data_IF_667474337617
#
_entry.id   IF_667474337617
#
_cell.length_a   1.000
_cell.length_b   1.000
_cell.length_c   1.000
_cell.angle_alpha   90.00
_cell.angle_beta   90.00
_cell.angle_gamma   90.00
#
_symmetry.space_group_name_H-M   'P 1'
#
loop_
_entity.id
_entity.type
_entity.pdbx_description
1 polymer ?
#
# COMPACT_ATOMS: atom_id res chain seq x y z
N UNK A 1 -15.97 -7.89 -10.77
CA UNK A 1 -17.35 -8.71 -9.75
C UNK A 1 -17.02 -9.94 -10.42
N UNK A 2 -16.53 -11.24 -9.21
CA UNK A 2 -16.48 -12.63 -9.50
C UNK A 2 -18.16 -12.72 -9.05
N UNK A 3 -18.68 -13.30 -9.69
CA UNK A 3 -19.86 -14.92 -10.02
C UNK A 3 -19.27 -15.77 -9.29
N UNK A 4 -19.63 -15.92 -7.92
CA UNK A 4 -19.61 -17.28 -7.68
C UNK A 4 -20.57 -17.76 -8.31
N UNK A 5 -20.04 -18.66 -8.96
CA UNK A 5 -21.00 -19.77 -9.60
C UNK A 5 -20.78 -21.19 -8.76
N UNK A 6 -21.81 -21.70 -7.78
CA UNK A 6 -21.75 -22.90 -7.39
C UNK A 6 -21.45 -24.09 -7.86
N UNK A 7 -20.47 -25.08 -7.65
CA UNK A 7 -20.76 -26.34 -8.34
C UNK A 7 -19.33 -26.28 -9.67
N UNK A 8 -18.46 -26.12 -9.52
CA UNK A 8 -17.32 -26.59 -10.36
C UNK A 8 -16.58 -26.74 -9.17
N UNK A 9 -16.14 -28.64 -9.49
CA UNK A 9 -15.00 -29.01 -9.00
C UNK A 9 -14.32 -29.10 -9.98
N UNK A 10 -13.00 -28.59 -9.64
CA UNK A 10 -11.69 -28.82 -10.80
C UNK A 10 -10.77 -29.21 -9.75
N UNK A 11 -10.33 -30.73 -9.31
CA UNK A 11 -9.27 -31.54 -8.95
C UNK A 11 -8.87 -31.91 -10.50
N UNK A 12 -7.62 -31.77 -10.79
CA UNK A 12 -6.50 -31.68 -11.97
C UNK A 12 -5.61 -32.34 -11.14
N UNK A 13 -5.46 -33.63 -11.28
CA UNK A 13 -4.60 -34.70 -11.26
C UNK A 13 -3.25 -34.72 -11.90
N UNK A 14 -2.11 -33.71 -11.93
CA UNK A 14 -0.92 -34.13 -12.64
C UNK A 14 -0.32 -35.37 -12.72
N UNK A 15 -0.07 -36.06 -13.74
CA UNK A 15 0.55 -37.16 -14.25
C UNK A 15 2.14 -37.08 -14.12
N UNK A 16 2.46 -37.60 -13.55
CA UNK A 16 4.06 -38.29 -13.42
C UNK A 16 3.73 -39.61 -12.89
N UNK A 17 4.67 -40.01 -14.17
CA UNK A 17 4.50 -41.71 -13.56
C UNK A 17 6.04 -42.06 -12.69
N UNK A 18 5.78 -42.88 -11.53
CA UNK A 18 6.83 -43.75 -11.17
C UNK A 18 5.77 -45.15 -10.54
N UNK A 19 5.71 -46.34 -11.22
CA UNK A 19 5.48 -47.77 -10.54
C UNK A 19 5.97 -48.11 -9.33
N UNK A 20 5.30 -47.84 -8.23
CA UNK A 20 5.30 -48.81 -7.04
C UNK A 20 4.05 -49.44 -7.01
N UNK A 21 4.27 -51.25 -7.02
CA UNK A 21 3.50 -51.89 -6.86
C UNK A 21 3.49 -52.19 -4.65
N UNK A 22 2.60 -52.23 -4.26
CA UNK A 22 2.16 -52.95 -2.87
C UNK A 22 0.78 -52.98 -2.84
N UNK A 23 0.04 -53.95 -3.01
CA UNK A 23 -1.22 -54.31 -3.07
C UNK A 23 -1.71 -54.21 -1.54
N UNK A 24 -2.79 -53.25 -1.18
CA UNK A 24 -3.55 -53.45 -0.14
C UNK A 24 -5.50 -53.63 -0.26
N UNK A 25 -5.97 -54.30 0.41
CA UNK A 25 -7.58 -54.29 -0.23
C UNK A 25 -8.32 -52.88 -0.23
N UNK A 26 -8.94 -52.34 -1.20
CA UNK A 26 -9.99 -52.01 -1.50
C UNK A 26 -11.22 -51.32 0.08
N UNK A 27 -11.16 -50.74 0.57
CA UNK A 27 -11.73 -49.92 1.42
C UNK A 27 -11.71 -47.93 1.46
N UNK A 28 -11.89 -47.34 0.19
CA UNK A 28 -12.16 -46.15 -0.19
C UNK A 28 -13.16 -45.55 0.51
N UNK A 29 -13.28 -45.00 1.65
CA UNK A 29 -14.51 -44.31 1.75
C UNK A 29 -13.96 -42.91 1.23
N UNK A 30 -14.82 -42.23 0.85
CA UNK A 30 -14.83 -41.00 0.18
C UNK A 30 -14.58 -40.01 0.87
N UNK A 31 -13.23 -39.46 1.27
CA UNK A 31 -12.12 -39.00 2.69
C UNK A 31 -13.46 -37.51 2.26
N UNK A 32 -14.41 -36.97 2.75
CA UNK A 32 -15.11 -35.93 3.31
C UNK A 32 -14.00 -34.98 3.99
N UNK A 33 -12.96 -34.36 3.51
CA UNK A 33 -12.44 -33.70 4.47
C UNK A 33 -12.82 -32.51 4.19
N UNK A 34 -14.27 -32.03 4.94
CA UNK A 34 -14.32 -30.73 5.19
C UNK A 34 -13.14 -29.56 5.68
N UNK A 35 -12.94 -28.69 5.05
CA UNK A 35 -11.76 -28.01 5.44
C UNK A 35 -12.63 -27.18 6.28
N UNK A 36 -12.49 -27.55 7.93
CA UNK A 36 -13.15 -26.36 9.07
C UNK A 36 -12.06 -25.28 9.86
N UNK A 37 -12.69 -24.41 9.60
CA UNK A 37 -11.66 -22.95 9.90
C UNK A 37 -11.28 -22.90 11.41
N UNK A 38 -10.32 -23.11 11.95
CA UNK A 38 -9.92 -23.44 13.14
C UNK A 38 -10.64 -21.98 14.15
N UNK A 39 -11.21 -22.07 14.87
CA UNK A 39 -11.53 -20.93 15.94
C UNK A 39 -10.51 -20.77 16.89
N UNK A 40 -9.95 -19.55 16.54
CA UNK A 40 -8.61 -19.61 17.68
C UNK A 40 -8.77 -18.39 18.56
N UNK A 41 -8.51 -18.73 19.72
CA UNK A 41 -8.06 -17.51 21.01
C UNK A 41 -7.23 -16.12 20.98
N UNK A 42 -7.94 -15.33 20.17
CA UNK A 42 -6.81 -14.15 20.37
C UNK A 42 -5.38 -14.24 21.17
N UNK A 43 -5.88 -14.72 22.40
CA UNK A 43 -5.14 -14.42 23.87
C UNK A 43 -4.68 -15.82 24.35
N UNK A 44 -4.34 -16.85 23.52
CA UNK A 44 -4.24 -18.20 23.80
C UNK A 44 -2.86 -18.07 24.28
N UNK A 45 -2.51 -19.24 25.75
CA UNK A 45 -1.24 -18.54 26.54
C UNK A 45 -0.02 -19.35 25.92
N UNK A 46 0.05 -19.75 24.99
CA UNK A 46 1.05 -19.65 23.99
C UNK A 46 1.24 -18.70 23.13
N UNK A 47 0.63 -18.02 22.61
CA UNK A 47 1.04 -17.04 22.32
C UNK A 47 1.22 -15.72 23.47
N UNK A 48 0.49 -15.66 24.12
CA UNK A 48 0.37 -14.60 25.27
C UNK A 48 1.56 -14.78 26.17
N UNK A 49 2.72 -15.64 26.12
CA UNK A 49 3.69 -15.76 26.54
C UNK A 49 4.74 -15.04 25.73
N UNK A 50 4.39 -14.64 24.76
CA UNK A 50 5.63 -13.93 24.12
C UNK A 50 5.13 -12.18 23.93
N UNK A 51 3.84 -12.12 24.51
CA UNK A 51 3.40 -10.50 24.33
C UNK A 51 4.39 -9.67 24.56
N UNK A 52 4.55 -8.61 24.09
CA UNK A 52 6.00 -7.18 24.53
C UNK A 52 4.56 -6.54 24.36
N UNK A 53 5.05 -4.76 25.42
CA UNK A 53 3.85 -3.68 26.01
C UNK A 53 4.55 -3.17 24.58
N UNK A 54 4.25 -2.70 23.53
CA UNK A 54 5.19 -1.24 23.21
C UNK A 54 4.42 0.15 23.42
N UNK A 55 4.80 1.39 23.71
CA UNK A 55 4.30 2.57 24.05
C UNK A 55 4.67 3.57 22.73
N UNK A 56 3.57 4.86 22.21
CA UNK A 56 3.80 5.04 21.10
C UNK A 56 5.42 5.94 21.26
N UNK A 57 5.67 6.31 19.71
CA UNK A 57 6.99 6.57 19.12
C UNK A 57 6.85 8.13 20.14
N UNK A 58 8.10 8.48 20.47
CA UNK A 58 8.24 9.78 21.58
C UNK A 58 9.57 10.35 20.68
N UNK A 59 8.89 10.86 19.36
CA UNK A 59 10.66 11.95 18.59
C UNK A 59 10.61 13.69 19.52
N UNK A 60 10.10 13.66 20.85
CA UNK A 60 10.33 15.26 21.59
C UNK A 60 11.40 15.45 21.71
N UNK A 61 12.51 14.41 21.87
CA UNK A 61 13.77 15.23 21.94
C UNK A 61 14.42 15.48 20.64
N UNK A 62 14.12 15.36 19.80
CA UNK A 62 14.96 15.34 18.17
C UNK A 62 13.95 17.14 18.11
N UNK A 63 15.17 17.59 17.51
CA UNK A 63 15.16 19.72 17.09
C UNK A 63 13.86 19.30 15.98
N UNK A 64 12.82 19.94 17.11
CA UNK A 64 11.47 20.38 15.61
C UNK A 64 12.05 20.74 14.11
N UNK A 65 11.19 20.60 13.56
CA UNK A 65 11.22 20.22 11.98
C UNK A 65 11.15 21.51 11.45
N UNK A 66 12.33 22.44 10.69
CA UNK A 66 12.25 24.01 10.65
C UNK A 66 11.44 23.92 9.47
N UNK A 67 10.99 23.16 8.53
CA UNK A 67 10.69 22.78 7.29
C UNK A 67 9.30 22.12 7.22
N UNK A 68 8.46 22.15 6.28
CA UNK A 68 7.12 21.48 5.82
C UNK A 68 6.25 21.94 5.32
N UNK A 69 5.48 20.90 4.38
CA UNK A 69 4.83 20.73 3.35
C UNK A 69 3.32 20.88 3.44
N UNK A 70 2.97 21.89 2.77
CA UNK A 70 1.56 21.38 2.36
C UNK A 70 0.58 21.98 1.52
N UNK A 71 -0.24 21.30 0.82
CA UNK A 71 -0.90 21.99 -0.58
C UNK A 71 -0.13 22.14 -1.15
N UNK A 72 0.98 20.83 -1.23
CA UNK A 72 2.06 21.03 -2.50
C UNK A 72 3.35 22.46 -2.47
N UNK A 73 3.35 23.25 -1.28
CA UNK A 73 3.87 24.03 -1.08
C UNK A 73 4.96 24.17 -0.15
N UNK A 74 6.18 24.56 0.06
CA UNK A 74 7.23 24.42 0.50
C UNK A 74 6.88 25.34 1.57
N UNK A 75 7.12 24.81 3.33
CA UNK A 75 7.11 26.21 4.66
C UNK A 75 8.20 26.10 5.26
N UNK A 76 8.72 27.23 5.60
CA UNK A 76 9.32 27.46 7.00
C UNK A 76 8.58 27.28 8.10
N UNK A 77 8.98 26.86 8.94
CA UNK A 77 8.31 26.73 10.56
C UNK A 77 8.61 28.17 11.15
N UNK A 78 7.13 28.36 11.94
CA UNK A 78 7.07 29.74 12.71
C UNK A 78 8.25 29.15 14.21
N UNK A 79 8.66 28.01 14.53
CA UNK A 79 9.74 27.61 15.05
C UNK A 79 10.91 28.29 14.51
N UNK A 80 11.59 28.04 13.77
CA UNK A 80 12.52 27.79 12.65
C UNK A 80 12.70 29.95 12.78
N UNK A 81 11.46 30.35 12.09
CA UNK A 81 11.20 32.06 12.39
C UNK A 81 11.61 32.94 13.47
N UNK A 82 11.72 31.87 14.26
CA UNK A 82 11.57 32.53 15.74
C UNK A 82 13.14 32.22 16.41
N UNK A 83 14.34 31.52 15.69
CA UNK A 83 15.75 31.52 15.88
C UNK A 83 16.63 32.61 15.72
N UNK A 84 17.35 33.00 15.93
CA UNK A 84 18.40 33.75 15.99
C UNK A 84 18.87 34.00 14.70
N UNK A 85 18.93 35.43 13.92
CA UNK A 85 19.33 35.05 12.33
C UNK A 85 18.60 35.37 11.31
N UNK A 86 18.97 34.87 9.93
CA UNK A 86 18.22 35.08 8.93
C UNK A 86 18.35 33.77 8.69
N UNK A 87 17.11 33.08 8.50
CA UNK A 87 17.50 31.47 7.74
C UNK A 87 17.05 31.30 6.38
N UNK A 88 18.18 30.49 5.87
CA UNK A 88 18.55 30.09 4.76
C UNK A 88 18.27 28.89 4.44
N UNK A 89 17.79 28.46 2.96
CA UNK A 89 16.84 26.82 2.85
C UNK A 89 17.66 26.46 1.53
N UNK A 90 18.26 25.39 1.46
CA UNK A 90 18.59 24.89 0.13
C UNK A 90 17.91 23.54 -0.07
N UNK A 91 16.57 23.75 -1.30
CA UNK A 91 16.12 22.68 -1.39
C UNK A 91 16.59 21.74 -2.21
N UNK A 92 16.47 20.85 -2.26
CA UNK A 92 17.06 19.32 -2.92
C UNK A 92 16.65 18.67 -3.29
N UNK A 93 15.44 18.72 -4.87
CA UNK A 93 14.38 17.51 -5.36
C UNK A 93 14.61 16.19 -5.58
N UNK A 94 14.54 14.90 -5.27
CA UNK A 94 14.76 13.83 -4.93
C UNK A 94 13.77 13.05 -6.17
N UNK A 95 14.88 12.72 -7.06
CA UNK A 95 14.34 12.42 -8.67
C UNK A 95 14.51 10.84 -8.74
N UNK A 96 13.44 9.96 -8.99
CA UNK A 96 14.02 8.44 -8.93
C UNK A 96 15.03 8.38 -10.48
N UNK A 97 16.68 7.93 -10.41
CA UNK A 97 17.00 7.67 -11.34
C UNK A 97 16.89 6.16 -11.55
N UNK A 98 16.54 5.08 -10.75
CA UNK A 98 15.41 3.51 -11.03
C UNK A 98 15.29 3.39 -9.52
N UNK A 99 14.93 1.62 -9.68
CA UNK A 99 14.05 1.16 -8.45
C UNK A 99 15.02 0.74 -7.41
N UNK A 100 16.58 1.24 -7.35
CA UNK A 100 17.91 0.84 -6.80
C UNK A 100 18.30 2.25 -6.46
N UNK A 101 17.61 3.50 -7.15
CA UNK A 101 18.92 4.55 -6.87
C UNK A 101 18.13 5.58 -6.96
N UNK A 102 18.25 6.73 -6.14
CA UNK A 102 17.54 8.38 -6.09
C UNK A 102 18.49 8.97 -6.55
N UNK A 103 18.43 10.33 -7.41
CA UNK A 103 19.66 11.45 -7.89
C UNK A 103 18.90 12.35 -7.29
N UNK A 104 19.53 13.22 -7.03
CA UNK A 104 19.43 15.10 -6.44
C UNK A 104 18.97 15.59 -8.70
N UNK A 105 17.79 16.29 -7.97
CA UNK A 105 17.43 17.00 -8.83
C UNK A 105 18.54 18.63 -8.91
N UNK A 106 17.97 19.80 -9.37
CA UNK A 106 18.39 20.77 -9.74
C UNK A 106 17.96 21.23 -8.26
N UNK A 107 19.12 22.08 -7.83
CA UNK A 107 18.95 22.67 -6.24
C UNK A 107 18.56 23.45 -6.62
N UNK A 108 17.89 24.55 -5.46
CA UNK A 108 17.23 25.86 -5.42
C UNK A 108 17.84 26.55 -3.95
N UNK A 109 18.76 27.35 -4.11
CA UNK A 109 18.99 28.01 -3.33
C UNK A 109 19.27 29.63 -3.59
N UNK A 110 18.59 30.43 -2.70
CA UNK A 110 17.54 30.08 -1.53
C UNK A 110 16.18 29.86 -2.07
N UNK A 111 15.41 28.45 -1.35
CA UNK A 111 14.10 27.95 -1.26
C UNK A 111 13.25 29.50 -0.65
N UNK A 112 12.41 29.56 -1.39
CA UNK A 112 11.60 30.78 -0.70
C UNK A 112 10.56 30.06 0.05
N UNK A 113 10.29 30.53 1.42
CA UNK A 113 8.84 29.85 1.95
C UNK A 113 7.60 30.40 1.01
N UNK A 114 6.87 29.79 0.71
CA UNK A 114 5.36 29.57 0.05
C UNK A 114 5.88 29.03 -1.30
N UNK A 115 7.04 28.78 -1.86
CA UNK A 115 7.44 28.30 -3.17
C UNK A 115 6.58 26.94 -3.40
N UNK A 116 6.21 26.68 -4.94
CA UNK A 116 5.35 25.14 -4.79
C UNK A 116 6.72 24.18 -4.83
N UNK A 117 6.50 23.03 -4.63
CA UNK A 117 7.29 21.89 -4.78
C UNK A 117 7.30 21.64 -5.99
N UNK A 118 8.59 21.21 -6.33
CA UNK A 118 9.01 20.46 -7.55
C UNK A 118 8.98 18.80 -8.14
N UNK A 119 9.13 18.36 -6.51
CA UNK A 119 9.10 17.00 -6.33
C UNK A 119 8.32 16.66 -5.11
N UNK A 120 8.19 15.76 -5.25
CA UNK A 120 6.90 14.83 -4.09
C UNK A 120 8.19 14.88 -2.85
N UNK A 121 9.19 14.46 -3.17
CA UNK A 121 9.98 14.26 -1.81
C UNK A 121 11.40 14.99 -2.32
N UNK A 122 12.09 15.31 -1.36
CA UNK A 122 13.53 16.80 -1.24
C UNK A 122 13.84 16.22 -0.47
N UNK A 123 15.17 16.23 -0.23
CA UNK A 123 16.18 16.83 1.08
C UNK A 123 16.04 18.24 1.61
N UNK A 124 16.05 19.18 2.78
CA UNK A 124 16.62 20.27 2.67
C UNK A 124 17.58 20.40 3.41
N UNK A 125 18.48 21.27 3.09
CA UNK A 125 19.41 22.02 4.27
C UNK A 125 18.84 23.50 4.35
N UNK A 126 19.24 23.67 5.76
CA UNK A 126 18.84 25.00 6.41
C UNK A 126 19.76 26.18 7.29
N UNK A 127 20.46 27.31 7.24
CA UNK A 127 21.23 27.30 7.85
C UNK A 127 20.72 28.67 8.28
N UNK A 128 20.95 29.61 9.63
CA UNK A 128 20.80 30.45 10.24
C UNK A 128 21.95 31.18 10.16
N UNK A 129 21.78 32.07 9.94
CA UNK A 129 22.93 33.34 9.69
C UNK A 129 23.96 33.57 11.12
N UNK A 130 23.35 32.51 12.14
CA UNK A 130 24.41 32.59 13.49
C UNK A 130 24.88 30.92 13.31
N UNK A 131 25.23 30.35 12.16
CA UNK A 131 25.63 28.96 12.64
C UNK A 131 24.78 27.54 12.69
N UNK A 132 23.93 28.09 13.00
CA UNK A 132 22.52 26.68 13.46
C UNK A 132 22.37 26.37 12.04
N UNK A 133 22.35 24.65 11.76
CA UNK A 133 22.27 23.78 10.84
C UNK A 133 20.89 23.11 10.91
N UNK A 134 19.86 22.74 10.02
CA UNK A 134 19.03 21.69 9.71
C UNK A 134 19.32 21.08 8.67
N UNK A 135 18.73 19.44 8.65
CA UNK A 135 19.35 18.88 7.89
C UNK A 135 18.46 17.71 7.76
N UNK A 136 16.75 17.70 6.88
CA UNK A 136 15.79 16.56 6.83
C UNK A 136 15.46 16.48 5.48
N UNK A 137 14.67 15.33 5.31
CA UNK A 137 14.18 14.51 4.29
C UNK A 137 12.68 15.16 4.18
N UNK A 138 11.29 15.92 3.54
CA UNK A 138 10.35 15.85 3.59
C UNK A 138 9.68 15.12 2.49
N UNK A 139 8.71 14.96 2.48
CA UNK A 139 7.41 14.52 1.24
C UNK A 139 6.36 15.60 1.79
N UNK A 140 5.78 15.45 0.13
CA UNK A 140 4.15 16.44 0.10
C UNK A 140 4.07 15.71 -1.66
N UNK A 141 2.90 16.38 -1.93
CA UNK A 141 2.88 16.03 -3.28
C UNK A 141 2.81 17.44 -3.96
N UNK A 142 3.38 16.88 -5.34
CA UNK A 142 3.33 18.41 -6.26
C UNK A 142 2.13 17.96 -7.25
N UNK A 143 1.95 19.02 -7.51
CA UNK A 143 0.91 19.30 -9.01
C UNK A 143 1.30 18.99 -9.95
N UNK A 144 2.11 17.61 -9.81
CA UNK A 144 1.70 17.13 -11.74
C UNK A 144 1.25 17.87 -12.58
N UNK A 145 1.53 18.61 -13.50
CA UNK A 145 1.17 18.95 -14.54
C UNK A 145 0.69 17.66 -16.08
N UNK A 146 1.31 16.85 -15.98
CA UNK A 146 1.14 15.83 -16.90
C UNK A 146 0.05 14.77 -16.28
N UNK A 147 -0.19 14.28 -15.05
CA UNK A 147 -1.17 13.89 -14.45
C UNK A 147 -2.33 14.72 -14.54
N UNK A 148 -2.45 16.11 -13.94
CA UNK A 148 -4.21 16.98 -14.34
C UNK A 148 -4.13 16.88 -15.73
N UNK A 149 -2.72 16.72 -16.61
CA UNK A 149 -3.74 16.88 -18.15
C UNK A 149 -3.94 15.75 -18.69
N UNK A 150 -3.94 14.55 -18.05
CA UNK A 150 -3.97 13.15 -18.26
C UNK A 150 -5.92 13.11 -18.07
N UNK A 151 -5.94 13.90 -17.04
CA UNK A 151 -7.38 13.71 -15.88
C UNK A 151 -8.27 14.65 -16.73
N UNK A 152 -7.58 16.00 -17.18
CA UNK A 152 -8.52 16.65 -18.05
C UNK A 152 -8.83 16.54 -19.28
N UNK A 153 -8.08 15.68 -19.84
CA UNK A 153 -8.61 14.76 -21.34
C UNK A 153 -9.60 13.30 -21.65
N UNK A 154 -9.20 13.07 -19.93
CA UNK A 154 -9.92 12.16 -20.02
C UNK A 154 -11.64 12.14 -19.42
N UNK A 155 -11.53 13.50 -18.61
CA UNK A 155 -13.12 14.13 -18.16
C UNK A 155 -13.93 14.77 -19.47
N UNK A 156 -12.65 15.65 -20.47
CA UNK A 156 -13.11 16.09 -21.97
C UNK A 156 -14.13 15.17 -23.14
N UNK A 157 -13.39 13.85 -22.51
CA UNK A 157 -14.31 13.25 -23.89
C UNK A 157 -15.37 12.24 -23.08
N UNK A 158 -15.21 12.52 -21.81
CA UNK A 158 -16.69 11.36 -21.08
C UNK A 158 -18.06 12.34 -21.18
N UNK A 159 -17.66 13.88 -21.73
CA UNK A 159 -18.47 14.75 -21.64
C UNK A 159 -19.50 14.81 -23.38
N UNK A 160 -18.57 14.17 -23.95
CA UNK A 160 -19.00 13.54 -25.17
C UNK A 160 -20.64 12.79 -25.61
N UNK A 161 -21.55 13.53 -25.80
CA UNK A 161 -22.79 12.19 -25.95
C UNK A 161 -22.53 11.23 -27.01
N UNK A 162 -22.17 10.08 -26.61
CA UNK A 162 -22.36 8.85 -27.69
C UNK A 162 -23.13 8.95 -28.50
N UNK A 163 -23.04 9.42 -29.68
CA UNK A 163 -23.59 9.56 -31.04
C UNK A 163 -23.66 7.94 -31.45
N UNK A 164 -25.24 7.98 -31.38
CA UNK A 164 -25.92 6.88 -31.94
C UNK A 164 -25.21 5.98 -32.78
N UNK A 165 -24.77 4.80 -33.26
CA UNK A 165 -24.75 4.37 -34.65
C UNK A 165 -26.17 3.90 -35.14
N UNK A 166 -25.91 4.45 -36.84
CA UNK A 166 -26.46 4.74 -37.82
C UNK A 166 -27.50 3.01 -37.75
N UNK A 167 -28.47 2.95 -38.07
CA UNK A 167 -29.20 1.60 -38.18
C UNK A 167 -28.84 1.06 -39.36
N UNK A 168 -28.20 0.20 -39.76
CA UNK A 168 -28.06 -0.82 -40.64
C UNK A 168 -29.00 -2.15 -40.20
N UNK A 169 -29.80 -2.58 -40.82
CA UNK A 169 -30.08 -3.94 -40.71
C UNK A 169 -28.92 -4.66 -41.25
N UNK A 170 -28.50 -5.80 -40.95
CA UNK A 170 -28.94 -7.11 -41.73
C UNK A 170 -28.32 -8.57 -40.52
N UNK A 171 -28.95 -9.51 -40.44
CA UNK A 171 -29.10 -10.71 -39.60
C UNK A 171 -28.07 -11.18 -39.83
N UNK A 172 -26.80 -11.74 -38.73
CA UNK A 172 -26.60 -13.48 -38.70
C UNK A 172 -25.88 -13.39 -37.00
N UNK A 173 -26.09 -14.20 -36.51
CA UNK A 173 -26.12 -14.61 -35.00
C UNK A 173 -24.59 -15.21 -35.11
N UNK A 174 -23.72 -14.60 -34.53
CA UNK A 174 -22.29 -15.53 -33.82
C UNK A 174 -21.90 -14.87 -32.85
N UNK A 175 -21.59 -15.90 -31.74
CA UNK A 175 -21.87 -15.81 -30.48
C UNK A 175 -20.19 -14.68 -30.36
N UNK A 176 -20.70 -13.25 -29.83
CA UNK A 176 -19.66 -12.95 -29.25
C UNK A 176 -19.14 -12.91 -27.39
N UNK A 177 -18.07 -12.53 -27.19
CA UNK A 177 -17.06 -12.72 -26.10
C UNK A 177 -17.85 -11.93 -25.20
N UNK A 178 -18.38 -11.97 -24.21
CA UNK A 178 -19.34 -11.14 -22.98
C UNK A 178 -18.21 -9.83 -23.06
N UNK A 179 -18.90 -8.44 -23.60
CA UNK A 179 -17.55 -7.63 -24.02
C UNK A 179 -17.45 -6.55 -22.73
N UNK A 180 -16.47 -6.18 -23.38
CA UNK A 180 -15.66 -5.18 -22.32
C UNK A 180 -16.12 -4.17 -22.72
N UNK A 181 -17.26 -3.56 -22.90
CA UNK A 181 -18.03 -2.52 -23.09
C UNK A 181 -18.90 -2.25 -21.63
N UNK A 182 -19.33 -3.66 -20.66
CA UNK A 182 -20.43 -3.59 -19.76
C UNK A 182 -19.27 -3.61 -18.58
N UNK A 183 -17.75 -3.55 -18.94
CA UNK A 183 -16.56 -3.50 -17.60
C UNK A 183 -16.43 -2.15 -17.56
N UNK A 184 -16.16 -1.74 -19.06
CA UNK A 184 -16.30 0.25 -18.88
C UNK A 184 -17.09 0.86 -18.31
N UNK A 185 -18.72 0.55 -18.75
CA UNK A 185 -19.84 0.89 -18.53
C UNK A 185 -19.99 0.63 -16.83
N UNK A 186 -19.42 -0.02 -16.38
CA UNK A 186 -19.61 -0.26 -14.69
C UNK A 186 -18.42 0.47 -13.88
N UNK A 187 -17.54 0.65 -14.29
CA UNK A 187 -15.84 1.57 -13.44
C UNK A 187 -16.99 2.95 -13.36
N UNK A 188 -17.15 3.56 -14.76
CA UNK A 188 -17.34 5.09 -15.09
C UNK A 188 -19.06 5.19 -14.55
N UNK A 189 -19.59 3.75 -13.78
CA UNK A 189 -20.90 4.62 -13.17
C UNK A 189 -20.80 4.63 -11.66
N UNK A 190 -19.55 4.33 -11.00
CA UNK A 190 -19.30 3.96 -9.56
C UNK A 190 -18.46 5.07 -9.22
N UNK A 191 -17.86 5.47 -9.96
CA UNK A 191 -16.97 6.88 -9.72
C UNK A 191 -15.79 6.11 -8.73
N UNK A 192 -15.67 5.67 -7.68
CA UNK A 192 -15.28 4.83 -6.52
C UNK A 192 -13.82 5.09 -6.61
N UNK A 193 -13.03 5.75 -5.51
CA UNK A 193 -11.56 5.64 -5.00
C UNK A 193 -11.59 4.18 -4.41
N UNK A 194 -10.41 3.52 -4.69
CA UNK A 194 -9.99 2.86 -3.73
C UNK A 194 -8.39 2.65 -2.96
N UNK A 195 -8.60 2.72 -1.77
CA UNK A 195 -7.57 3.09 -0.99
C UNK A 195 -7.15 1.82 -0.36
N UNK A 196 -5.95 1.19 -0.67
CA UNK A 196 -5.59 0.01 0.54
C UNK A 196 -4.40 0.18 1.13
N UNK A 197 -4.98 0.11 2.21
CA UNK A 197 -3.42 0.52 3.08
C UNK A 197 -3.37 -1.08 4.13
N UNK A 198 -2.46 -1.43 3.77
CA UNK A 198 -1.86 -3.31 4.35
C UNK A 198 -0.50 -2.64 5.27
N UNK A 199 -0.71 -4.08 5.78
CA UNK A 199 0.81 -4.34 6.80
C UNK A 199 1.34 -5.46 6.63
N UNK A 200 2.83 -5.57 6.75
CA UNK A 200 3.34 -6.84 6.55
C UNK A 200 2.73 -7.84 7.76
N UNK A 201 2.56 -9.02 7.69
CA UNK A 201 3.21 -9.64 8.64
C UNK A 201 2.30 -10.23 9.61
N UNK A 202 0.68 -9.34 9.67
CA UNK A 202 0.16 -8.99 10.35
C UNK A 202 -1.52 -10.19 10.52
N UNK A 203 -1.65 -11.07 11.29
CA UNK A 203 -2.75 -11.89 11.23
C UNK A 203 -4.30 -11.05 11.63
N UNK A 204 -5.17 -11.69 11.43
CA UNK A 204 -6.46 -11.32 11.91
C UNK A 204 -6.14 -11.25 13.42
N UNK A 205 -5.69 -12.45 14.08
CA UNK A 205 -5.53 -12.34 15.69
C UNK A 205 -4.64 -11.24 16.11
N UNK A 206 -3.72 -10.75 15.16
CA UNK A 206 -2.84 -9.91 15.57
C UNK A 206 -3.27 -8.41 16.36
N UNK A 207 -3.94 -8.46 14.54
CA UNK A 207 -5.37 -7.22 14.84
C UNK A 207 -5.85 -6.82 16.45
N UNK A 208 -6.62 -7.96 16.44
CA UNK A 208 -7.37 -8.20 17.55
C UNK A 208 -6.56 -7.86 18.45
N UNK A 209 -5.34 -8.29 19.51
CA UNK A 209 -4.26 -7.96 20.27
C UNK A 209 -3.69 -6.71 20.27
N UNK A 210 -3.17 -6.20 19.35
CA UNK A 210 -2.09 -4.90 18.88
C UNK A 210 -2.69 -3.51 18.18
N UNK A 211 -3.96 -4.08 17.89
CA UNK A 211 -4.65 -2.58 17.24
C UNK A 211 -6.02 -2.83 17.32
N UNK A 212 -6.28 -2.60 18.59
CA UNK A 212 -7.12 -2.68 19.28
C UNK A 212 -8.91 -1.50 19.02
N UNK A 213 -7.98 0.09 18.89
CA UNK A 213 -8.63 0.87 18.59
C UNK A 213 -8.97 1.25 17.50
N UNK A 214 -7.53 0.56 16.44
CA UNK A 214 -8.35 0.34 15.18
C UNK A 214 -9.01 -0.13 14.57
N UNK A 215 -8.96 -1.18 14.78
CA UNK A 215 -10.21 -2.46 14.60
C UNK A 215 -11.67 -1.87 14.68
N UNK A 216 -11.55 -1.20 16.73
CA UNK A 216 -12.82 -0.74 17.19
C UNK A 216 -13.46 0.29 15.78
N UNK A 217 -12.26 1.07 15.90
CA UNK A 217 -12.83 2.24 15.08
C UNK A 217 -13.83 2.02 13.53
N UNK A 218 -12.82 1.26 12.91
CA UNK A 218 -12.98 0.58 11.65
C UNK A 218 -14.15 -0.26 11.82
N UNK A 219 -14.17 -1.25 12.62
CA UNK A 219 -15.59 -2.21 12.52
C UNK A 219 -17.09 -1.22 13.23
N UNK A 220 -17.22 -0.63 14.25
CA UNK A 220 -18.09 0.06 14.92
C UNK A 220 -17.94 1.70 14.23
N UNK A 221 -17.14 2.50 14.23
CA UNK A 221 -17.84 3.97 13.27
C UNK A 221 -18.05 3.95 12.23
N UNK A 222 -16.89 3.52 11.49
CA UNK A 222 -16.86 3.13 10.03
C UNK A 222 -17.64 2.45 9.41
N UNK A 223 -18.47 1.60 9.66
CA UNK A 223 -19.22 0.65 9.76
C UNK A 223 -18.17 -0.46 8.56
N UNK A 224 -16.95 -1.13 8.88
CA UNK A 224 -16.48 -1.73 8.26
C UNK A 224 -16.58 -3.26 8.85
N UNK A 225 -16.22 -4.26 7.19
CA UNK A 225 -16.37 -5.64 8.02
C UNK A 225 -15.38 -6.56 7.49
N UNK A 226 -14.94 -7.22 8.68
CA UNK A 226 -14.14 -7.84 8.26
C UNK A 226 -14.08 -9.36 7.29
N UNK A 227 -13.54 -9.66 7.30
CA UNK A 227 -13.36 -10.64 6.34
C UNK A 227 -12.95 -11.89 7.44
N UNK A 228 -13.50 -12.78 8.49
CA UNK A 228 -13.01 -13.30 9.51
C UNK A 228 -12.50 -14.97 8.88
N UNK A 229 -12.97 -15.38 7.39
CA UNK A 229 -12.12 -16.56 6.90
C UNK A 229 -11.48 -16.66 5.78
N UNK A 230 -10.75 -14.77 6.26
CA UNK A 230 -9.61 -15.00 4.66
C UNK A 230 -8.60 -15.40 4.91
N UNK A 231 -7.65 -16.26 3.58
CA UNK A 231 -6.76 -16.97 4.06
C UNK A 231 -5.88 -16.49 2.76
N UNK A 232 -4.30 -16.84 3.58
CA UNK A 232 -3.41 -16.28 2.06
C UNK A 232 -3.54 -17.36 0.96
N UNK A 233 -2.98 -16.82 -0.18
CA UNK A 233 -3.46 -17.67 -1.72
C UNK A 233 -1.29 -18.16 -1.75
N UNK A 234 -0.67 -17.61 -0.75
CA UNK A 234 0.72 -18.28 -1.06
C UNK A 234 1.23 -17.67 -0.16
N UNK A 235 2.82 -18.79 -0.35
CA UNK A 235 3.47 -18.38 1.33
C UNK A 235 4.53 -16.72 1.38
N UNK A 236 3.93 -15.94 1.46
CA UNK A 236 5.27 -14.75 1.74
C UNK A 236 4.50 -13.71 1.35
N UNK A 237 5.14 -12.26 1.07
CA UNK A 237 4.23 -11.45 0.77
C UNK A 237 4.51 -11.23 -0.92
N UNK A 238 4.77 -11.63 -1.74
CA UNK A 238 5.07 -11.32 -2.88
C UNK A 238 3.71 -12.56 -3.72
N UNK A 239 3.82 -13.84 -3.24
CA UNK A 239 2.63 -14.72 -3.42
C UNK A 239 1.23 -14.01 -2.86
N UNK A 240 1.51 -13.15 -1.69
CA UNK A 240 -0.23 -12.94 -1.30
C UNK A 240 -0.29 -11.51 -1.98
N UNK A 241 0.71 -10.82 -2.31
CA UNK A 241 0.30 -9.73 -3.14
C UNK A 241 -0.01 -9.43 -4.85
N UNK A 242 0.83 -10.54 -5.31
CA UNK A 242 1.10 -10.65 -6.50
C UNK A 242 -0.90 -10.66 -7.12
N UNK A 243 -1.35 -12.13 -6.89
CA UNK A 243 -2.99 -12.00 -6.74
C UNK A 243 -3.54 -11.15 -6.72
N UNK A 244 -3.76 -10.32 -5.65
CA UNK A 244 -4.16 -9.31 -5.33
C UNK A 244 -4.21 -7.94 -5.96
N UNK A 245 -2.67 -8.06 -7.03
CA UNK A 245 -2.68 -6.68 -7.91
C UNK A 245 -2.32 -7.31 -9.32
N UNK A 246 -2.58 -7.88 -9.42
CA UNK A 246 -2.45 -8.46 -10.96
C UNK A 246 -3.80 -10.17 -11.18
N UNK A 247 -4.30 -10.22 -10.39
CA UNK A 247 -5.05 -11.53 -10.46
C UNK A 247 -4.51 -12.54 -10.78
N UNK A 248 -3.02 -12.68 -10.62
CA UNK A 248 -2.20 -14.07 -11.20
C UNK A 248 -1.28 -14.70 -10.06
N UNK A 249 -1.27 -15.89 -9.68
CA UNK A 249 0.11 -16.00 -8.82
C UNK A 249 1.34 -15.98 -9.76
N UNK A 250 2.56 -15.88 -8.73
CA UNK A 250 3.83 -15.59 -9.16
C UNK A 250 4.63 -16.46 -10.34
N UNK A 251 3.66 -17.66 -10.49
CA UNK A 251 4.15 -18.81 -11.80
C UNK A 251 3.33 -18.32 -13.22
N UNK A 252 2.42 -17.83 -12.72
CA UNK A 252 1.66 -17.31 -14.45
C UNK A 252 1.92 -16.13 -14.90
N UNK A 253 2.66 -15.48 -13.93
CA UNK A 253 3.59 -14.27 -14.21
C UNK A 253 4.98 -14.49 -15.07
N UNK A 254 5.73 -13.04 -15.90
CA UNK A 254 6.83 -13.14 -16.52
C UNK A 254 7.76 -13.49 -15.02
N UNK A 255 8.66 -14.35 -16.13
CA UNK A 255 9.60 -14.15 -14.52
C UNK A 255 10.60 -13.40 -14.22
N UNK A 256 10.63 -13.00 -12.84
CA UNK A 256 11.03 -11.34 -12.48
C UNK A 256 11.97 -11.94 -11.52
N UNK A 257 12.69 -13.26 -10.70
CA UNK A 257 12.93 -13.59 -9.75
C UNK A 257 14.65 -13.04 -10.28
N UNK A 258 15.35 -12.42 -9.48
CA UNK A 258 16.53 -12.20 -9.14
C UNK A 258 17.41 -13.68 -9.09
N UNK A 259 18.11 -13.68 -10.32
CA UNK A 259 18.95 -14.72 -10.97
C UNK A 259 18.54 -15.97 -11.27
N UNK A 260 17.38 -15.63 -12.08
CA UNK A 260 16.29 -17.17 -12.33
C UNK A 260 17.02 -16.51 -13.92
N UNK A 261 17.02 -17.46 -15.50
CA UNK A 261 17.42 -17.12 -16.60
C UNK A 261 16.38 -16.85 -17.05
N UNK A 262 16.46 -15.24 -17.53
CA UNK A 262 15.04 -14.61 -18.58
C UNK A 262 14.38 -13.90 -17.41
N UNK A 263 15.07 -13.78 -16.62
CA UNK A 263 14.28 -12.68 -15.52
C UNK A 263 14.46 -11.37 -16.20
N UNK A 264 12.84 -10.70 -15.93
CA UNK A 264 12.54 -9.05 -16.29
C UNK A 264 12.06 -8.58 -15.06
N UNK A 265 12.56 -6.94 -15.30
CA UNK A 265 11.85 -6.30 -14.21
C UNK A 265 10.29 -6.49 -14.57
N UNK A 266 9.78 -6.20 -13.54
CA UNK A 266 8.09 -6.26 -13.34
C UNK A 266 6.82 -5.41 -13.89
N UNK A 267 7.57 -4.76 -14.62
CA UNK A 267 6.83 -4.02 -15.76
C UNK A 267 5.72 -4.50 -16.51
N UNK A 268 6.39 -5.96 -16.72
CA UNK A 268 5.52 -6.81 -17.56
C UNK A 268 4.30 -7.61 -17.09
N UNK A 269 3.94 -6.90 -15.79
CA UNK A 269 2.70 -7.38 -15.04
C UNK A 269 1.88 -6.92 -15.59
N UNK A 270 0.49 -7.63 -15.44
CA UNK A 270 -0.81 -6.75 -15.76
C UNK A 270 -1.36 -6.40 -13.92
N UNK A 271 -0.32 -5.14 -13.52
CA UNK A 271 -0.96 -4.34 -12.76
C UNK A 271 -2.40 -3.68 -12.51
N UNK A 272 -3.14 -3.70 -11.43
CA UNK A 272 -3.92 -3.36 -10.94
C UNK A 272 -4.47 -1.90 -11.54
N UNK A 273 -3.37 -1.47 -11.20
CA UNK A 273 -3.29 0.39 -10.98
C UNK A 273 -2.76 0.78 -12.22
N UNK A 274 -2.73 0.26 -13.48
CA UNK A 274 -2.27 0.40 -14.65
C UNK A 274 -3.61 0.45 -15.47
N UNK A 275 -4.81 -0.64 -15.04
CA UNK A 275 -6.34 -0.36 -15.52
C UNK A 275 -6.72 0.92 -14.90
N UNK A 276 -6.59 1.15 -13.07
CA UNK A 276 -6.99 2.03 -13.02
C UNK A 276 -6.54 3.73 -14.16
N UNK A 277 -5.60 3.63 -13.84
CA UNK A 277 -4.69 4.75 -14.76
C UNK A 277 -5.38 5.02 -15.64
N UNK A 278 -5.81 4.13 -16.74
CA UNK A 278 -6.11 4.05 -18.12
C UNK A 278 -7.62 4.50 -17.84
N UNK A 279 -8.26 4.51 -16.94
CA UNK A 279 -9.36 4.76 -16.70
C UNK A 279 -9.45 6.13 -16.02
N UNK A 280 -8.66 6.82 -15.91
CA UNK A 280 -8.26 8.10 -15.07
C UNK A 280 -8.36 8.49 -13.62
N UNK A 281 -8.20 7.38 -13.42
CA UNK A 281 -7.31 7.38 -11.49
C UNK A 281 -6.73 7.62 -11.41
N UNK A 282 -5.99 8.99 -10.66
CA UNK A 282 -4.67 8.63 -10.10
C UNK A 282 -4.54 7.64 -9.29
N UNK A 283 -3.04 7.49 -9.46
CA UNK A 283 -2.39 5.78 -8.66
C UNK A 283 -1.12 6.46 -8.16
N UNK A 284 -1.32 5.79 -6.78
CA UNK A 284 -0.44 6.10 -5.94
C UNK A 284 0.00 4.43 -5.47
N UNK A 285 1.46 4.22 -5.08
CA UNK A 285 2.36 3.27 -4.61
C UNK A 285 2.99 3.92 -3.28
N UNK A 286 3.11 3.53 -2.72
CA UNK A 286 4.11 3.16 -1.18
C UNK A 286 4.45 2.12 -0.35
N UNK A 287 5.61 1.52 -0.21
CA UNK A 287 6.10 0.74 0.80
C UNK A 287 7.51 1.49 1.66
N UNK A 288 7.73 1.30 2.84
CA UNK A 288 8.81 1.38 3.36
C UNK A 288 9.92 -0.02 3.24
N UNK A 289 10.80 0.23 4.13
CA UNK A 289 11.63 -0.93 3.95
C UNK A 289 12.45 -1.26 3.08
N UNK A 290 12.64 -0.58 2.22
CA UNK A 290 13.55 -0.33 0.75
C UNK A 290 14.24 -1.65 0.56
N UNK A 291 15.30 -2.08 1.58
CA UNK A 291 16.04 -3.35 1.61
C UNK A 291 15.01 -4.30 1.47
N UNK A 292 14.24 -4.95 1.76
CA UNK A 292 13.48 -5.86 2.07
C UNK A 292 11.92 -5.76 0.95
N UNK A 293 11.81 -4.85 0.51
CA UNK A 293 10.50 -3.88 -0.53
C UNK A 293 10.19 -5.09 -1.16
N UNK A 294 9.17 -5.70 -1.77
CA UNK A 294 8.17 -6.41 -2.18
C UNK A 294 8.52 -7.40 -3.15
N UNK A 295 8.79 -6.07 -4.50
CA UNK A 295 8.95 -6.06 -6.01
C UNK A 295 10.42 -6.25 -5.93
N UNK A 296 11.80 -5.86 -5.03
CA UNK A 296 12.70 -5.42 -5.14
C UNK A 296 13.98 -6.46 -4.64
N UNK A 297 13.22 -7.06 -3.09
CA UNK A 297 14.06 -7.86 -2.58
C UNK A 297 14.44 -9.16 -3.65
N UNK A 298 13.41 -10.11 -3.73
CA UNK A 298 13.14 -11.47 -5.13
C UNK A 298 13.54 -11.24 -6.23
N UNK A 299 12.75 -9.79 -6.39
CA UNK A 299 12.49 -9.46 -7.72
C UNK A 299 13.31 -8.36 -8.12
N UNK A 300 13.81 -8.44 -9.77
CA UNK A 300 14.27 -7.09 -10.49
C UNK A 300 13.78 -5.47 -10.30
N UNK A 301 12.46 -5.97 -9.48
CA UNK A 301 12.23 -4.26 -9.40
C UNK A 301 10.83 -3.54 -10.18
N UNK A 302 11.12 -2.14 -10.68
CA UNK A 302 10.27 -1.96 -11.91
C UNK A 302 11.61 -1.12 -12.22
N UNK A 303 11.56 -0.99 -13.55
CA UNK A 303 12.29 -0.17 -14.90
C UNK A 303 12.03 1.17 -14.63
N UNK A 304 10.32 1.19 -15.10
CA UNK A 304 9.38 2.22 -15.15
C UNK A 304 9.18 2.76 -13.59
N UNK A 305 8.53 3.71 -13.81
CA UNK A 305 7.66 4.03 -12.11
C UNK A 305 6.65 3.79 -12.58
N UNK A 306 5.75 2.41 -11.49
CA UNK A 306 4.87 1.73 -11.67
C UNK A 306 3.42 2.38 -11.30
N UNK A 307 3.37 4.22 -11.05
CA UNK A 307 2.23 4.71 -10.36
C UNK A 307 2.76 5.88 -10.64
N UNK A 308 1.54 6.82 -10.54
CA UNK A 308 1.65 8.51 -11.13
C UNK A 308 2.35 9.20 -9.74
N UNK A 309 2.49 8.75 -8.27
CA UNK A 309 3.42 8.81 -7.26
C UNK A 309 3.88 7.56 -6.81
N UNK A 310 4.54 7.43 -6.17
CA UNK A 310 5.54 6.46 -6.43
C UNK A 310 6.95 6.75 -4.56
N UNK A 311 6.58 6.41 -3.21
CA UNK A 311 7.28 7.00 -2.48
C UNK A 311 8.34 5.98 -2.23
N UNK A 312 8.90 5.14 -3.11
CA UNK A 312 10.22 4.85 -2.92
C UNK A 312 11.43 5.49 -2.77
N UNK A 313 11.26 6.59 -3.60
CA UNK A 313 12.74 7.69 -3.17
C UNK A 313 12.62 8.11 -2.53
N UNK A 314 11.59 8.70 -1.30
CA UNK A 314 11.82 9.41 -0.12
C UNK A 314 12.34 8.24 0.84
N UNK A 315 11.50 6.85 0.87
CA UNK A 315 12.63 5.83 1.77
C UNK A 315 13.88 5.43 1.59
N UNK A 316 14.09 5.74 0.43
CA UNK A 316 15.61 5.10 0.06
C UNK A 316 16.38 6.05 0.47
N UNK A 317 16.02 7.84 0.82
CA UNK A 317 17.01 8.58 1.15
C UNK A 317 16.82 8.84 2.83
N UNK A 318 15.52 8.88 3.03
CA UNK A 318 15.23 8.80 5.03
C UNK A 318 15.77 7.27 5.61
N UNK A 319 15.92 6.06 4.89
CA UNK A 319 16.23 4.95 5.96
C UNK A 319 17.67 5.32 5.93
N UNK A 320 18.53 5.68 5.02
CA UNK A 320 19.69 6.51 5.92
C UNK A 320 20.03 7.00 6.66
N UNK A 321 19.14 7.91 6.85
CA UNK A 321 18.61 8.67 8.05
C UNK A 321 18.60 8.00 9.55
N UNK A 322 18.12 6.95 9.32
CA UNK A 322 17.76 6.19 10.47
C UNK A 322 18.41 5.98 11.85
N UNK A 323 19.98 5.60 11.03
CA UNK A 323 20.69 5.56 12.47
C UNK A 323 21.08 6.65 13.16
N UNK A 324 21.17 7.57 12.83
CA UNK A 324 21.06 9.16 13.18
C UNK A 324 20.07 9.64 13.65
N UNK A 325 18.85 9.42 13.42
CA UNK A 325 18.19 9.70 14.24
C UNK A 325 17.13 9.16 15.43
N UNK A 326 16.13 9.59 16.42
CA UNK A 326 15.95 8.84 17.40
C UNK A 326 14.81 7.58 16.77
N UNK A 327 15.12 6.16 17.18
CA UNK A 327 14.62 4.97 16.54
C UNK A 327 13.34 5.37 16.38
N UNK A 328 12.59 5.00 15.21
CA UNK A 328 11.48 4.95 14.78
C UNK A 328 10.47 6.87 14.12
N UNK A 329 11.91 7.71 14.37
CA UNK A 329 11.79 9.11 14.25
C UNK A 329 12.89 9.40 12.75
N UNK A 330 11.95 10.30 12.21
CA UNK A 330 12.54 11.34 11.11
C UNK A 330 12.49 12.66 11.31
N UNK A 331 13.85 13.08 12.10
CA UNK A 331 13.64 14.51 12.78
C UNK A 331 12.15 14.25 13.77
N UNK A 332 11.85 15.59 13.93
CA UNK A 332 10.44 15.56 15.01
C UNK A 332 9.04 14.58 14.95
N UNK A 333 9.27 13.85 13.84
CA UNK A 333 8.29 13.49 13.68
C UNK A 333 8.33 11.61 13.67
N UNK A 334 7.28 11.13 14.02
CA UNK A 334 7.36 9.39 13.92
C UNK A 334 7.31 8.96 12.65
N UNK A 335 8.21 7.96 11.74
CA UNK A 335 8.29 7.61 10.77
C UNK A 335 6.40 7.35 10.39
N UNK A 336 5.93 6.06 10.88
CA UNK A 336 4.73 5.88 10.46
C UNK A 336 3.57 6.70 9.89
N UNK A 337 3.46 7.97 11.05
CA UNK A 337 2.82 9.66 10.24
C UNK A 337 3.36 9.98 9.68
N UNK A 338 4.75 10.11 8.77
CA UNK A 338 5.45 10.48 7.14
C UNK A 338 4.76 9.50 6.32
N UNK A 339 4.50 8.45 6.51
CA UNK A 339 3.48 7.18 5.82
C UNK A 339 2.57 7.63 5.30
N UNK A 340 1.03 8.00 6.63
CA UNK A 340 0.27 7.95 6.55
C UNK A 340 -0.13 9.48 6.23
N UNK A 341 0.31 10.77 6.49
CA UNK A 341 0.51 12.19 6.13
C UNK A 341 0.73 12.26 4.29
N UNK A 342 1.55 11.79 3.67
CA UNK A 342 1.58 11.51 2.57
C UNK A 342 0.08 11.24 1.53
N UNK A 343 -0.37 9.91 2.26
CA UNK A 343 -1.74 9.68 1.72
C UNK A 343 -2.48 10.80 1.96
N UNK A 344 -2.91 11.69 3.38
CA UNK A 344 -3.45 12.49 3.46
C UNK A 344 -3.71 13.96 2.48
N UNK A 345 -2.19 14.52 1.98
CA UNK A 345 -1.71 15.19 1.03
C UNK A 345 -2.10 14.90 -0.69
N UNK A 346 -1.86 13.18 -0.45
CA UNK A 346 -2.22 12.67 -1.84
C UNK A 346 -4.46 12.91 -2.50
N UNK A 347 -5.24 12.79 -1.02
CA UNK A 347 -6.32 12.87 -1.11
C UNK A 347 -6.62 14.29 -1.56
N UNK A 348 -6.05 15.24 -0.01
CA UNK A 348 -6.06 16.89 -0.47
C UNK A 348 -6.00 17.16 -1.65
N UNK A 349 -4.59 16.68 -2.53
CA UNK A 349 -4.54 17.58 -3.83
C UNK A 349 -5.30 17.11 -5.02
N UNK A 350 -5.80 15.38 -4.87
CA UNK A 350 -6.64 15.41 -5.67
C UNK A 350 -8.10 14.87 -5.24
N UNK A 351 -9.03 15.97 -4.69
CA UNK A 351 -10.47 15.64 -4.40
C UNK A 351 -11.41 15.57 -5.48
N UNK A 352 -11.10 16.11 -6.35
CA UNK A 352 -12.13 15.86 -7.31
C UNK A 352 -12.09 14.56 -8.71
N UNK A 353 -10.78 14.19 -8.27
CA UNK A 353 -10.38 12.91 -9.52
C UNK A 353 -10.45 10.99 -8.48
N UNK A 354 -10.48 10.67 -9.52
CA UNK A 354 -10.78 9.02 -8.69
C UNK A 354 -9.44 8.24 -8.30
N UNK A 355 -9.44 8.20 -7.70
CA UNK A 355 -7.80 7.63 -7.18
C UNK A 355 -7.90 5.93 -6.38
N UNK A 356 -6.37 5.27 -7.25
CA UNK A 356 -6.10 4.06 -6.50
C UNK A 356 -4.85 4.15 -6.24
N UNK A 357 -5.00 3.78 -4.57
CA UNK A 357 -3.88 4.38 -3.70
C UNK A 357 -3.59 2.98 -2.91
N UNK A 358 -2.35 2.38 -3.36
CA UNK A 358 -1.58 1.36 -2.45
C UNK A 358 -0.88 1.50 -1.29
N UNK A 359 -1.06 1.73 -0.22
CA UNK A 359 0.21 1.46 0.87
C UNK A 359 0.03 0.11 1.37
N UNK A 360 2.01 0.21 1.87
CA UNK A 360 2.26 -1.43 2.53
C UNK A 360 3.37 -1.14 3.57
N UNK A 361 2.93 -1.46 4.60
CA UNK A 361 3.84 -0.73 5.96
C UNK A 361 4.28 -1.97 6.60
N UNK A 362 5.44 -1.80 6.59
CA UNK A 362 6.47 -3.01 7.49
C UNK A 362 7.12 -2.59 8.54
N UNK A 363 7.61 -1.62 8.72
CA UNK A 363 8.68 -1.35 9.98
C UNK A 363 8.28 -1.49 11.10
N UNK A 364 7.08 -1.95 11.62
CA UNK A 364 6.46 -1.79 12.86
C UNK A 364 6.10 -3.16 13.05
N UNK A 365 5.99 -4.00 11.55
CA UNK A 365 4.91 -5.39 11.88
C UNK A 365 6.56 -6.66 11.46
N UNK A 366 7.20 -6.43 10.12
CA UNK A 366 8.09 -7.18 9.65
C UNK A 366 8.45 -8.59 10.45
N UNK A 367 9.53 -7.89 11.69
CA UNK A 367 9.65 -8.89 12.28
C UNK A 367 9.58 -9.12 13.71
N UNK A 368 8.39 -8.47 13.84
CA UNK A 368 7.86 -8.51 15.39
C UNK A 368 6.77 -7.97 14.93
N UNK A 369 5.46 -7.97 15.04
CA UNK A 369 4.57 -7.53 15.36
C UNK A 369 4.10 -6.48 16.10
N UNK A 370 4.92 -6.71 17.59
CA UNK A 370 4.41 -6.31 19.02
C UNK A 370 4.66 -4.89 18.93
N UNK A 371 5.72 -3.79 18.00
CA UNK A 371 5.71 -2.76 18.05
C UNK A 371 4.68 -1.66 17.10
N UNK A 372 4.09 -2.58 16.57
CA UNK A 372 2.49 -2.11 15.93
C UNK A 372 1.77 -1.23 16.71
N UNK A 373 1.79 -1.26 17.89
CA UNK A 373 1.27 -1.16 18.83
C UNK A 373 1.34 0.31 19.31
N UNK A 374 2.33 0.96 18.79
CA UNK A 374 2.75 2.29 18.79
C UNK A 374 1.86 3.44 18.05
N UNK A 375 1.48 2.69 16.71
CA UNK A 375 0.41 3.03 16.10
C UNK A 375 -0.88 3.40 15.94
N UNK A 376 -1.35 2.29 16.88
CA UNK A 376 -2.74 1.94 16.80
C UNK A 376 -3.48 3.28 17.14
N UNK A 377 -3.31 3.99 18.06
CA UNK A 377 -3.84 5.90 17.87
C UNK A 377 -3.76 6.67 16.74
N UNK A 378 -2.74 6.76 16.27
CA UNK A 378 -2.11 7.48 15.20
C UNK A 378 -2.79 6.95 13.77
N UNK A 379 -3.18 5.11 13.61
CA UNK A 379 -4.04 4.65 12.69
C UNK A 379 -5.39 5.29 12.47
N UNK A 380 -5.79 5.54 13.94
CA UNK A 380 -7.62 5.89 14.06
C UNK A 380 -7.82 7.43 13.77
N UNK A 381 -6.80 7.90 14.25
CA UNK A 381 -6.62 9.56 13.96
C UNK A 381 -6.07 9.80 12.56
N UNK A 382 -5.36 9.47 11.78
CA UNK A 382 -5.61 9.08 10.48
C UNK A 382 -6.68 8.97 9.17
N UNK A 383 -7.52 7.88 9.91
CA UNK A 383 -8.62 7.45 9.23
C UNK A 383 -9.88 8.29 9.52
N UNK A 384 -9.41 8.82 10.43
CA UNK A 384 -10.63 9.64 11.01
C UNK A 384 -10.46 11.01 10.48
N UNK A 385 -9.34 11.39 10.07
CA UNK A 385 -8.78 12.89 9.55
C UNK A 385 -9.90 12.47 7.69
N UNK A 386 -9.63 11.47 7.58
CA UNK A 386 -9.60 10.61 6.06
C UNK A 386 -11.74 11.00 5.80
N UNK A 387 -12.32 10.74 7.05
CA UNK A 387 -13.67 10.50 7.04
C UNK A 387 -14.44 11.91 7.20
N UNK A 388 -13.96 12.59 8.42
CA UNK A 388 -14.05 14.17 8.62
C UNK A 388 -13.88 14.95 7.41
N UNK A 389 -13.29 14.92 6.65
CA UNK A 389 -12.63 15.64 5.41
C UNK A 389 -13.58 15.39 4.40
N UNK A 390 -14.15 14.07 4.63
CA UNK A 390 -15.19 13.51 3.32
C UNK A 390 -14.61 12.49 2.50
N UNK A 391 -13.48 12.36 2.41
CA UNK A 391 -12.31 11.81 1.60
C UNK A 391 -13.09 10.19 1.61
N UNK A 392 -13.46 9.66 2.51
CA UNK A 392 -14.05 7.87 2.55
C UNK A 392 -15.56 7.98 2.18
N UNK A 393 -15.92 9.35 1.72
CA UNK A 393 -17.26 9.42 0.81
C UNK A 393 -17.60 8.69 -0.04
N UNK A 394 -16.80 8.48 -0.98
CA UNK A 394 -16.19 7.77 -2.58
C UNK A 394 -15.58 7.13 -2.19
N UNK A 395 -14.74 5.70 -1.44
CA UNK A 395 -13.72 5.55 -1.06
C UNK A 395 -14.17 3.91 -0.96
N UNK A 396 -13.82 2.88 -1.84
CA UNK A 396 -13.59 1.72 -0.82
C UNK A 396 -12.24 1.54 -0.46
N UNK A 397 -12.60 1.38 0.95
CA UNK A 397 -11.11 1.39 2.20
C UNK A 397 -11.37 0.25 2.66
N UNK A 398 -9.76 -0.13 1.84
CA UNK A 398 -9.36 -1.94 2.65
C UNK A 398 -8.08 -1.40 3.62
N UNK A 399 -8.67 -2.28 4.51
CA UNK A 399 -7.16 -2.45 5.70
C UNK A 399 -7.07 -3.83 5.46
N UNK A 400 -5.67 -4.59 5.23
CA UNK A 400 -5.21 -5.59 4.93
C UNK A 400 -3.73 -6.15 5.37
N UNK A 401 -3.83 -7.31 5.68
CA UNK A 401 -2.19 -7.72 5.38
C UNK A 401 -2.11 -8.71 4.49
N UNK A 402 -0.71 -9.13 4.05
CA UNK A 402 -0.16 -10.40 2.95
C UNK A 402 -0.45 -11.61 3.68
N UNK A 403 0.27 -11.67 4.90
CA UNK A 403 0.33 -12.96 6.21
C UNK A 403 0.01 -12.70 7.64
N UNK A 404 0.69 -13.55 8.35
CA UNK A 404 0.52 -13.54 9.52
C UNK A 404 1.68 -13.86 9.87
N UNK A 405 2.51 -13.45 11.00
CA UNK A 405 3.58 -12.86 11.75
C UNK A 405 4.98 -14.43 11.11
N UNK A 406 5.80 -14.15 10.37
CA UNK A 406 6.56 -14.86 10.00
C UNK A 406 8.53 -15.01 10.36
N UNK A 407 9.16 -14.14 10.81
CA UNK A 407 9.80 -13.77 12.10
C UNK A 407 9.78 -13.43 13.32
N UNK A 408 8.94 -13.95 13.93
CA UNK A 408 8.53 -13.50 15.32
C UNK A 408 8.79 -15.29 15.87
N UNK A 409 8.88 -15.53 17.33
CA UNK A 409 8.76 -16.70 18.02
C UNK A 409 7.42 -17.21 17.87
N UNK A 410 6.77 -16.41 17.98
CA UNK A 410 5.03 -16.70 17.68
C UNK A 410 5.01 -17.80 16.70
N UNK A 411 5.34 -17.56 15.35
CA UNK A 411 5.65 -18.73 14.37
C UNK A 411 5.98 -20.05 14.38
N UNK A 412 6.76 -20.33 15.92
CA UNK A 412 7.44 -21.23 16.42
C UNK A 412 5.93 -22.41 17.02
N UNK A 413 5.21 -21.84 17.68
CA UNK A 413 3.43 -22.24 18.04
C UNK A 413 2.78 -23.02 16.97
N UNK A 414 2.09 -23.80 17.45
CA UNK A 414 0.60 -24.29 16.92
C UNK A 414 -0.50 -23.36 16.24
N UNK A 415 -0.53 -22.31 17.07
CA UNK A 415 -1.51 -20.93 17.08
C UNK A 415 -0.96 -20.31 15.81
N UNK A 416 0.60 -19.95 16.12
CA UNK A 416 0.88 -19.13 15.05
C UNK A 416 1.26 -19.68 13.93
N UNK A 417 1.44 -20.82 13.72
CA UNK A 417 1.54 -21.45 12.25
C UNK A 417 -0.40 -21.19 11.59
N UNK A 418 -1.48 -21.51 12.29
CA UNK A 418 -2.73 -21.02 11.86
C UNK A 418 -2.71 -19.74 11.94
N UNK A 419 -2.30 -18.41 12.73
CA UNK A 419 -2.92 -17.21 12.18
C UNK A 419 -1.71 -16.61 11.16
N UNK A 420 -0.78 -17.05 11.03
CA UNK A 420 0.09 -17.05 9.82
C UNK A 420 -0.77 -17.06 9.03
N UNK A 421 -1.71 -17.94 8.49
CA UNK A 421 -2.48 -18.40 6.99
C UNK A 421 -3.64 -17.26 7.30
N UNK A 422 -4.17 -17.17 8.40
CA UNK A 422 -5.29 -15.93 8.61
C UNK A 422 -5.14 -14.42 8.82
N UNK A 423 -4.53 -13.47 7.40
CA UNK A 423 -4.21 -12.32 7.55
C UNK A 423 -5.32 -11.44 8.03
N UNK A 424 -5.55 -10.27 8.44
CA UNK A 424 -6.32 -9.71 8.64
C UNK A 424 -6.64 -9.07 7.07
N UNK A 425 -7.88 -8.79 6.94
CA UNK A 425 -8.38 -8.26 5.34
C UNK A 425 -10.31 -7.42 6.23
N UNK A 426 -10.07 -6.15 5.63
CA UNK A 426 -11.05 -5.89 6.36
C UNK A 426 -11.66 -4.58 5.10
N UNK A 427 -13.45 -4.73 4.75
CA UNK A 427 -13.74 -3.80 3.84
C UNK A 427 -14.60 -2.64 4.18
N UNK A 428 -14.66 -1.29 4.03
CA UNK A 428 -15.30 -0.08 3.99
C UNK A 428 -15.85 -0.02 2.62
N UNK A 429 -17.29 0.46 2.59
CA UNK A 429 -17.80 0.78 1.45
C UNK A 429 -18.41 2.33 1.30
N UNK A 430 -18.48 3.00 0.77
CA UNK A 430 -19.24 3.67 0.57
C UNK A 430 -20.99 3.62 1.48
N UNK A 431 -20.99 4.27 2.62
CA UNK A 431 -22.27 4.67 2.82
C UNK A 431 -23.22 5.19 1.84
N UNK A 432 -24.22 4.48 1.48
CA UNK A 432 -25.18 5.15 0.77
C UNK A 432 -26.27 5.92 0.77
#
# INVERSE_FOLDING_TARGET
MIRVDENTVFLREGTSGKTWMAGMNAHKEPNTQTCEHPVLDPFDPSIMQFHEKYSPVNCSQAEEDWVYTINGTFRISKHALRLPGTITCEYIPLERHGDFSVREGLHVNPMLDGAPLTTDFFMVYCESSTGKRYLNIHSGVVRNKDVFSRLETLGSISSIPMMTPPSTHTSKQESVPLSLSLISKSLASLNLNVFMFGFDSMSRMSWIRLLPRTRRYFLETLGGLELEGYNIVGDGTPAALLPILTGHHEEELPEARRGMPGAQPVDGHPWVWKEFKRHGYVTAYAEDMTNVGTFQFRMLGFKEQPTDHYMRPFYQEAEKMYETNIPYCLGSTPRHLNFMHWFEELFATYTRHPKFFFGFHSELSHNSNFPVQALDEDLVLFLDRLEKSGHLNSTLLILMADHGARFSYIRATTQGKLEERMPYFALRFRHG
#
